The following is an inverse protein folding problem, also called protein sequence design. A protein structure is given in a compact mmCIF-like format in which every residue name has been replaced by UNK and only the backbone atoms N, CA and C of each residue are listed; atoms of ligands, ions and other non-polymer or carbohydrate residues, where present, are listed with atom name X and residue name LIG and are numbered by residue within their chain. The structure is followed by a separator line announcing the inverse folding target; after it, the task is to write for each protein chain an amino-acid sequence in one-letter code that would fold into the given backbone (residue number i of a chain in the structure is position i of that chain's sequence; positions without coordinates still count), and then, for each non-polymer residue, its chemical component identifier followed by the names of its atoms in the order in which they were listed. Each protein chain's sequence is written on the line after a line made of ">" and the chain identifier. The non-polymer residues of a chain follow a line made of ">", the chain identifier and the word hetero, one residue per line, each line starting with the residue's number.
data_IF_397725652657
#
_entry.id   IF_397725652657
#
_cell.length_a   1.000
_cell.length_b   1.000
_cell.length_c   1.000
_cell.angle_alpha   90.00
_cell.angle_beta   90.00
_cell.angle_gamma   90.00
#
_symmetry.space_group_name_H-M   'P 1'
#
loop_
_entity.id
_entity.type
_entity.pdbx_description
1 polymer ?
#
# COMPACT_ATOMS: atom_id res chain seq x y z
N UNK A 1 17.84 19.71 -74.12
CA UNK A 1 16.95 20.46 -73.69
C UNK A 1 15.40 20.60 -74.61
N UNK A 2 14.35 20.65 -74.18
CA UNK A 2 12.81 20.86 -74.56
C UNK A 2 11.88 20.07 -74.03
N UNK A 3 10.81 20.49 -73.33
CA UNK A 3 9.85 19.60 -73.18
C UNK A 3 8.46 19.40 -73.94
N UNK A 4 7.95 18.88 -73.65
CA UNK A 4 6.45 19.07 -74.03
C UNK A 4 5.31 17.80 -74.09
N UNK A 5 4.83 17.46 -73.14
CA UNK A 5 3.72 17.28 -72.77
C UNK A 5 2.32 16.23 -73.55
N UNK A 6 1.97 15.67 -73.45
CA UNK A 6 0.83 14.87 -73.42
C UNK A 6 -0.61 14.30 -72.69
N UNK A 7 -1.67 14.15 -72.66
CA UNK A 7 -3.31 15.55 -72.58
C UNK A 7 -3.43 14.47 -71.34
N UNK A 8 -4.00 15.09 -69.98
CA UNK A 8 -4.92 14.73 -69.29
C UNK A 8 -5.83 13.76 -69.98
N UNK A 9 -6.63 12.78 -69.38
CA UNK A 9 -8.04 11.90 -69.19
C UNK A 9 -8.26 11.89 -67.78
N UNK A 10 -8.96 12.14 -67.85
CA UNK A 10 -9.59 12.37 -66.15
C UNK A 10 -11.07 10.80 -66.19
N UNK A 11 -10.79 10.01 -65.58
CA UNK A 11 -11.72 9.57 -64.37
C UNK A 11 -13.14 9.00 -65.83
N UNK A 12 -13.90 7.90 -65.19
CA UNK A 12 -13.93 7.42 -63.81
C UNK A 12 -13.97 5.63 -63.76
N UNK A 13 -13.40 5.06 -62.82
CA UNK A 13 -14.50 4.03 -62.36
C UNK A 13 -14.56 3.59 -60.88
N UNK A 14 -14.72 4.25 -60.04
CA UNK A 14 -14.95 3.83 -58.34
C UNK A 14 -15.27 2.26 -58.30
N UNK A 15 -14.49 1.59 -57.78
CA UNK A 15 -14.59 0.34 -57.08
C UNK A 15 -13.26 -0.04 -56.61
N UNK A 16 -13.09 0.05 -55.04
CA UNK A 16 -13.82 -0.48 -54.02
C UNK A 16 -13.24 -0.48 -53.08
N UNK A 17 -13.81 1.13 -52.20
CA UNK A 17 -13.50 1.67 -50.61
C UNK A 17 -14.28 0.84 -49.93
N UNK A 18 -13.97 -0.60 -50.23
CA UNK A 18 -15.08 -1.42 -48.80
C UNK A 18 -14.00 -2.69 -48.78
N UNK A 19 -12.99 -2.98 -48.44
CA UNK A 19 -12.39 -3.79 -47.42
C UNK A 19 -11.17 -3.96 -46.59
N UNK A 20 -10.71 -2.41 -46.35
CA UNK A 20 -9.63 -2.29 -44.97
C UNK A 20 -10.19 -1.26 -44.02
N UNK A 21 -11.48 -1.52 -43.68
CA UNK A 21 -11.81 -1.14 -42.58
C UNK A 21 -12.19 -2.47 -41.46
N UNK A 22 -12.06 -3.82 -42.03
CA UNK A 22 -12.33 -4.57 -40.90
C UNK A 22 -10.84 -5.61 -40.63
N UNK A 23 -9.88 -5.35 -41.17
CA UNK A 23 -9.05 -6.41 -40.28
C UNK A 23 -8.06 -5.40 -39.61
N UNK A 24 -8.10 -3.99 -39.27
CA UNK A 24 -7.98 -3.37 -37.98
C UNK A 24 -8.43 -3.65 -36.91
N UNK A 25 -9.86 -3.93 -36.75
CA UNK A 25 -10.34 -4.05 -35.24
C UNK A 25 -10.63 -4.83 -34.66
N UNK A 26 -9.75 -6.06 -35.31
CA UNK A 26 -9.60 -7.30 -34.63
C UNK A 26 -8.17 -7.63 -34.02
N UNK A 27 -7.33 -6.68 -33.85
CA UNK A 27 -6.07 -6.72 -32.75
C UNK A 27 -5.70 -5.46 -31.63
N UNK A 28 -7.49 -4.75 -31.53
CA UNK A 28 -7.71 -4.11 -30.38
C UNK A 28 -8.62 -4.51 -29.35
N UNK A 29 -8.51 -5.62 -28.88
CA UNK A 29 -10.25 -5.96 -28.34
C UNK A 29 -9.75 -7.12 -27.89
N UNK A 30 -8.34 -7.69 -28.03
CA UNK A 30 -8.25 -9.21 -27.23
C UNK A 30 -7.25 -8.90 -26.02
N UNK A 31 -6.98 -7.77 -25.14
CA UNK A 31 -5.83 -7.26 -23.78
C UNK A 31 -6.72 -6.58 -23.15
N UNK A 32 -8.17 -6.25 -22.79
CA UNK A 32 -9.47 -5.87 -21.99
C UNK A 32 -9.71 -7.63 -20.95
N UNK A 33 -9.14 -8.51 -21.48
CA UNK A 33 -9.22 -9.40 -20.28
C UNK A 33 -8.53 -9.24 -19.32
N UNK A 34 -9.38 -8.72 -17.56
CA UNK A 34 -9.14 -8.76 -16.43
C UNK A 34 -7.88 -8.55 -16.11
N UNK A 35 -7.71 -7.43 -15.85
CA UNK A 35 -6.55 -6.44 -14.99
C UNK A 35 -7.25 -5.71 -14.34
N UNK A 36 -8.37 -6.29 -13.68
CA UNK A 36 -8.88 -5.37 -12.33
C UNK A 36 -7.61 -6.01 -11.27
N UNK A 37 -7.16 -4.43 -11.22
CA UNK A 37 -5.88 -4.51 -10.01
C UNK A 37 -6.54 -4.55 -8.76
N UNK A 38 -5.64 -5.42 -8.39
CA UNK A 38 -6.57 -6.32 -7.02
C UNK A 38 -6.52 -4.82 -6.14
N UNK A 39 -8.46 -4.99 -5.92
CA UNK A 39 -8.97 -3.99 -5.03
C UNK A 39 -8.24 -3.82 -3.02
N UNK A 40 -8.18 -3.01 -3.54
CA UNK A 40 -7.56 -2.46 -1.37
C UNK A 40 -8.88 -3.25 -0.92
N UNK A 41 -8.69 -4.39 0.20
CA UNK A 41 -8.99 -5.33 1.20
C UNK A 41 -9.52 -4.77 2.41
N UNK A 42 -10.65 -4.43 2.92
CA UNK A 42 -11.08 -4.54 4.39
C UNK A 42 -10.93 -5.61 5.02
N UNK A 43 -10.06 -5.82 6.18
CA UNK A 43 -9.92 -6.76 6.85
C UNK A 43 -10.76 -7.10 7.92
N UNK A 44 -11.06 -8.00 8.43
CA UNK A 44 -12.09 -7.80 9.69
C UNK A 44 -11.06 -8.38 10.48
N UNK A 45 -11.58 -9.00 12.06
CA UNK A 45 -10.76 -9.34 13.05
C UNK A 45 -10.20 -10.99 12.81
N UNK A 46 -10.29 -11.90 12.07
CA UNK A 46 -10.49 -13.28 11.92
C UNK A 46 -9.17 -13.49 10.90
N UNK A 47 -9.70 -12.26 9.81
CA UNK A 47 -8.26 -12.35 8.73
C UNK A 47 -6.83 -11.70 9.37
N UNK A 48 -7.19 -10.31 10.28
CA UNK A 48 -6.21 -10.10 10.66
C UNK A 48 -5.34 -11.09 11.52
N UNK A 49 -6.06 -11.80 12.51
CA UNK A 49 -5.48 -12.60 13.45
C UNK A 49 -4.63 -13.58 12.78
N UNK A 50 -5.30 -14.03 11.08
CA UNK A 50 -4.57 -14.73 10.20
C UNK A 50 -3.07 -14.04 9.87
N UNK A 51 -3.49 -13.24 9.72
CA UNK A 51 -1.99 -12.28 8.67
C UNK A 51 -1.04 -12.20 9.98
N UNK A 52 -1.97 -12.23 11.16
CA UNK A 52 -0.35 -12.30 12.62
C UNK A 52 -0.22 -13.50 13.32
N UNK A 53 -0.51 -14.23 12.52
CA UNK A 53 -0.70 -15.31 13.50
C UNK A 53 0.84 -15.59 13.95
N UNK A 54 1.70 -15.71 13.80
CA UNK A 54 3.32 -15.31 14.85
C UNK A 54 3.19 -14.30 15.83
N UNK A 55 2.14 -13.29 15.97
CA UNK A 55 2.66 -12.10 16.53
C UNK A 55 1.22 -12.09 17.73
N UNK A 56 1.59 -11.94 19.35
CA UNK A 56 0.64 -12.19 20.05
C UNK A 56 0.14 -10.86 20.15
N UNK A 57 -0.65 -10.23 20.42
CA UNK A 57 -1.88 -9.41 20.82
C UNK A 57 -1.18 -9.06 22.14
N UNK A 58 -1.38 -8.07 23.03
CA UNK A 58 -1.38 -7.74 24.17
C UNK A 58 -2.36 -7.49 25.03
N UNK A 59 -2.40 -7.98 25.71
CA UNK A 59 -3.93 -8.37 27.42
C UNK A 59 -4.71 -6.71 27.02
N UNK A 60 -5.94 -6.39 27.19
CA UNK A 60 -6.57 -5.28 26.34
C UNK A 60 -6.80 -4.43 25.41
N UNK A 61 -5.90 -5.04 24.18
CA UNK A 61 -6.02 -4.79 22.69
C UNK A 61 -7.18 -5.06 22.03
N UNK A 62 -8.55 -4.56 21.90
CA UNK A 62 -9.30 -4.89 21.05
C UNK A 62 -8.74 -4.49 19.42
N UNK A 63 -9.29 -5.19 18.06
CA UNK A 63 -9.29 -5.04 17.02
C UNK A 63 -10.53 -3.90 16.42
N UNK A 64 -9.44 -3.01 15.94
CA UNK A 64 -10.28 -1.68 15.12
C UNK A 64 -10.74 -1.48 13.73
N UNK A 65 -9.91 -2.47 13.04
CA UNK A 65 -9.78 -2.44 11.59
C UNK A 65 -8.57 -2.82 10.77
N UNK A 66 -8.37 -2.91 9.71
CA UNK A 66 -7.26 -3.51 8.81
C UNK A 66 -7.69 -3.15 7.70
N UNK A 67 -6.76 -3.17 6.70
CA UNK A 67 -6.82 -3.56 5.15
C UNK A 67 -5.12 -3.80 4.65
N UNK A 68 -5.54 -4.94 3.94
CA UNK A 68 -4.68 -5.61 2.93
C UNK A 68 -4.50 -4.76 1.61
N UNK A 69 -3.24 -4.31 1.15
CA UNK A 69 -3.21 -3.96 -0.16
C UNK A 69 -2.65 -5.05 -1.15
N UNK A 70 -3.37 -4.57 -2.60
CA UNK A 70 -2.70 -5.85 -3.80
C UNK A 70 -0.97 -5.98 -3.46
N UNK A 71 -0.28 -7.22 -4.01
CA UNK A 71 0.60 -7.17 -3.89
C UNK A 71 0.93 -6.31 -5.27
N UNK A 72 1.02 -5.08 -5.52
CA UNK A 72 0.76 -4.16 -6.42
C UNK A 72 2.40 -3.33 -6.25
N UNK A 73 3.25 -3.26 -7.19
CA UNK A 73 4.46 -2.77 -7.24
C UNK A 73 5.59 -2.57 -6.09
N UNK A 74 6.91 -2.17 -6.33
CA UNK A 74 7.74 -1.75 -5.15
C UNK A 74 7.33 -0.62 -4.11
N UNK A 75 7.24 -1.01 -2.97
CA UNK A 75 7.18 0.42 -2.31
C UNK A 75 5.06 0.92 -1.52
N UNK A 76 4.49 0.10 -1.48
CA UNK A 76 3.07 -0.26 -1.15
C UNK A 76 3.55 -0.79 0.20
N UNK A 77 1.95 -0.27 1.02
CA UNK A 77 2.02 -1.02 2.13
C UNK A 77 1.71 -2.52 2.00
N UNK A 78 1.68 -3.21 1.74
CA UNK A 78 1.18 -4.85 2.19
C UNK A 78 -0.51 -5.34 2.90
N UNK A 79 -0.18 -4.82 4.06
CA UNK A 79 -0.63 -4.31 5.00
C UNK A 79 -0.97 -3.72 5.94
N UNK A 80 -1.99 -3.10 6.73
CA UNK A 80 -1.73 -2.14 7.99
C UNK A 80 -3.10 -2.47 8.96
N UNK A 81 -2.56 -2.93 10.05
CA UNK A 81 -3.94 -3.69 11.20
C UNK A 81 -3.48 -2.73 12.51
N UNK A 82 -4.60 -2.20 13.14
CA UNK A 82 -4.84 -1.36 14.50
C UNK A 82 -5.65 -1.78 15.43
N UNK A 83 -5.18 -1.84 16.77
CA UNK A 83 -5.35 -2.32 17.41
C UNK A 83 -5.75 -1.40 18.81
N UNK A 84 -7.00 -1.06 19.53
CA UNK A 84 -6.71 0.08 20.72
C UNK A 84 -6.56 -0.79 21.57
N UNK A 85 -6.05 -0.10 22.94
CA UNK A 85 -5.57 -0.93 24.13
C UNK A 85 -5.69 0.78 25.52
N UNK A 86 -5.44 0.28 26.35
CA UNK A 86 -5.56 0.91 27.79
C UNK A 86 -4.46 2.50 27.41
N UNK A 87 -4.44 3.71 27.90
CA UNK A 87 -3.87 5.22 27.67
C UNK A 87 -2.28 4.30 28.02
N UNK A 88 -1.99 3.99 29.20
CA UNK A 88 -1.35 3.06 30.16
C UNK A 88 -0.01 2.11 29.40
N UNK A 89 -0.78 1.73 28.24
CA UNK A 89 0.24 0.65 27.37
C UNK A 89 1.28 1.43 26.64
N UNK A 90 0.98 2.83 25.99
CA UNK A 90 1.75 3.55 25.23
C UNK A 90 3.36 3.10 26.05
N UNK A 91 3.50 4.14 27.78
CA UNK A 91 4.55 3.52 28.07
C UNK A 91 5.21 2.43 28.59
N UNK A 92 4.49 1.54 28.91
CA UNK A 92 4.86 0.40 29.55
C UNK A 92 4.91 -0.71 28.47
N UNK A 93 4.12 -0.99 27.69
CA UNK A 93 4.43 -2.16 26.28
C UNK A 93 5.45 -2.31 25.81
N UNK A 94 6.09 -3.39 25.99
CA UNK A 94 7.14 -3.61 25.66
C UNK A 94 7.15 -4.89 24.57
N UNK A 95 8.01 -4.48 23.25
CA UNK A 95 8.35 -4.82 22.01
C UNK A 95 8.37 -7.07 22.00
N UNK A 96 8.86 -7.41 22.94
CA UNK A 96 8.69 -9.24 23.77
C UNK A 96 7.69 -9.33 23.78
N UNK A 97 6.55 -8.32 24.48
CA UNK A 97 5.42 -9.15 24.47
C UNK A 97 4.28 -8.94 23.56
N UNK A 98 5.14 -8.87 22.25
CA UNK A 98 4.41 -8.24 21.46
C UNK A 98 4.80 -9.38 20.05
N UNK A 99 6.26 -9.95 20.37
CA UNK A 99 6.99 -10.86 19.19
C UNK A 99 8.55 -10.80 19.90
N UNK A 100 9.18 -11.91 20.54
CA UNK A 100 10.73 -11.66 21.18
C UNK A 100 11.77 -11.30 19.34
N UNK A 101 10.39 -11.54 18.48
CA UNK A 101 11.67 -11.16 17.04
C UNK A 101 11.75 -9.72 16.60
N UNK A 102 11.17 -8.84 17.55
CA UNK A 102 10.98 -7.27 17.44
C UNK A 102 12.01 -6.64 18.06
N UNK A 103 12.52 -5.72 17.51
CA UNK A 103 13.36 -4.72 17.89
C UNK A 103 12.79 -4.00 19.43
N UNK A 104 13.61 -3.75 20.25
CA UNK A 104 13.17 -2.67 21.12
C UNK A 104 12.33 -1.17 20.53
N UNK A 105 11.00 -1.05 21.51
CA UNK A 105 10.53 0.28 21.03
C UNK A 105 11.44 1.58 20.95
N UNK A 106 11.65 2.16 19.89
CA UNK A 106 12.07 3.49 20.48
C UNK A 106 11.45 4.60 19.83
N UNK A 107 11.09 5.80 20.68
CA UNK A 107 11.22 6.80 20.81
C UNK A 107 11.12 7.45 19.48
N UNK A 108 10.92 8.18 18.52
CA UNK A 108 11.01 8.83 17.00
C UNK A 108 9.58 9.82 16.27
N UNK A 109 10.13 10.78 15.77
CA UNK A 109 8.83 12.16 15.00
C UNK A 109 8.18 10.62 14.14
N UNK A 110 6.81 11.19 14.31
CA UNK A 110 5.74 10.42 13.51
C UNK A 110 6.18 10.01 12.64
N UNK A 111 6.28 11.49 11.40
CA UNK A 111 6.54 11.13 10.26
C UNK A 111 8.19 10.20 9.60
N UNK A 112 8.74 10.08 10.44
CA UNK A 112 9.80 9.28 10.35
C UNK A 112 9.58 7.92 10.63
N UNK A 113 8.66 7.77 11.44
CA UNK A 113 7.97 6.15 11.76
C UNK A 113 7.37 5.77 10.76
N UNK A 114 7.20 6.56 9.75
CA UNK A 114 6.02 6.02 8.78
C UNK A 114 6.77 5.86 7.25
N UNK A 115 6.22 4.83 6.73
CA UNK A 115 6.24 3.98 5.36
C UNK A 115 6.49 5.65 3.96
N UNK A 116 7.35 6.20 3.50
CA UNK A 116 7.80 7.35 3.04
C UNK A 116 6.74 7.60 2.29
N UNK A 117 5.77 6.63 2.01
CA UNK A 117 5.00 6.74 0.49
C UNK A 117 3.69 6.04 0.52
N UNK A 118 2.86 7.34 1.35
CA UNK A 118 1.68 6.93 1.25
C UNK A 118 0.16 7.62 2.41
N UNK A 119 0.59 8.80 2.47
CA UNK A 119 0.27 9.64 3.44
C UNK A 119 -1.29 9.32 3.78
N UNK A 120 -1.96 8.73 2.88
CA UNK A 120 -3.73 9.06 3.27
C UNK A 120 -4.01 7.79 3.55
N UNK A 121 -2.89 6.39 3.51
CA UNK A 121 -3.46 5.12 4.00
C UNK A 121 -3.41 4.89 5.45
N UNK A 122 -2.30 5.57 5.76
CA UNK A 122 -2.03 5.62 7.55
C UNK A 122 -3.08 6.76 8.11
N UNK A 123 -3.72 7.65 7.71
CA UNK A 123 -4.69 8.34 8.17
C UNK A 123 -5.87 7.42 8.34
N UNK A 124 -6.00 6.81 7.13
CA UNK A 124 -7.23 5.52 7.30
C UNK A 124 -6.98 4.42 8.21
N UNK A 125 -5.88 4.54 8.63
CA UNK A 125 -5.71 2.84 9.82
C UNK A 125 -5.76 3.73 11.28
N UNK A 126 -5.89 5.10 10.91
CA UNK A 126 -5.66 6.38 12.05
C UNK A 126 -4.45 6.42 13.07
N UNK A 127 -3.55 6.55 12.05
CA UNK A 127 -2.00 6.93 12.83
C UNK A 127 -1.68 8.69 11.45
N UNK A 128 -2.19 9.28 12.38
CA UNK A 128 -2.01 10.87 11.73
C UNK A 128 -0.82 11.11 12.67
N UNK A 129 -0.02 12.07 11.21
CA UNK A 129 1.11 12.35 12.16
C UNK A 129 1.24 14.34 12.24
N UNK A 130 0.36 15.00 13.04
CA UNK A 130 0.93 16.25 12.73
C UNK A 130 2.20 16.56 12.84
N UNK A 131 2.54 17.59 13.13
CA UNK A 131 4.81 18.20 12.59
C UNK A 131 4.27 18.50 14.16
N UNK A 132 5.84 17.44 14.82
CA UNK A 132 6.12 17.59 16.47
C UNK A 132 5.07 16.79 17.41
N UNK A 133 4.55 15.77 16.43
CA UNK A 133 4.44 14.42 17.34
C UNK A 133 5.55 13.60 17.33
N UNK A 134 5.02 12.47 18.47
CA UNK A 134 6.13 11.50 18.11
C UNK A 134 5.32 9.93 18.43
N UNK A 135 5.97 8.87 18.40
CA UNK A 135 5.52 7.98 18.34
C UNK A 135 6.72 6.73 18.81
N UNK A 136 6.40 5.37 19.10
CA UNK A 136 7.27 4.19 19.56
C UNK A 136 7.27 3.61 18.71
N UNK A 137 8.39 3.14 18.19
CA UNK A 137 8.43 2.29 16.68
C UNK A 137 9.39 0.88 17.40
N UNK A 138 9.17 0.15 16.69
CA UNK A 138 9.61 -1.40 16.74
C UNK A 138 10.08 -1.87 15.73
N UNK A 139 10.85 -2.73 14.88
CA UNK A 139 10.82 -3.36 13.44
C UNK A 139 11.26 -4.46 13.50
N UNK A 140 11.22 -5.10 12.46
CA UNK A 140 11.67 -6.50 11.93
C UNK A 140 12.46 -6.06 10.97
N UNK A 141 13.67 -7.02 10.71
CA UNK A 141 14.70 -7.38 11.89
C UNK A 141 15.34 -6.29 11.99
N UNK A 142 15.46 -5.18 13.21
CA UNK A 142 16.89 -4.91 13.96
C UNK A 142 17.57 -3.46 12.84
N UNK A 143 16.68 -3.17 12.37
CA UNK A 143 16.84 -1.85 11.42
C UNK A 143 16.66 -0.60 12.94
N UNK A 144 17.96 0.46 12.11
CA UNK A 144 17.71 1.77 12.90
C UNK A 144 15.96 2.73 13.06
N UNK A 145 15.47 3.10 13.74
CA UNK A 145 14.17 3.59 14.08
C UNK A 145 14.04 4.56 13.19
N UNK A 146 15.25 5.18 13.22
CA UNK A 146 15.72 6.52 12.44
C UNK A 146 14.90 6.31 10.65
N UNK A 147 15.19 4.79 10.00
CA UNK A 147 15.27 4.36 8.73
C UNK A 147 13.77 4.38 7.84
N UNK A 148 13.24 4.65 6.62
CA UNK A 148 12.16 4.33 6.22
C UNK A 148 11.67 2.90 6.56
N UNK A 149 10.94 2.66 6.08
CA UNK A 149 10.43 0.98 6.25
C UNK A 149 11.10 0.03 4.68
N UNK A 150 11.70 -0.86 5.04
CA UNK A 150 12.18 -1.32 3.84
C UNK A 150 11.25 -2.38 3.15
N UNK A 151 11.71 -2.83 1.93
CA UNK A 151 10.66 -3.80 1.09
C UNK A 151 10.92 -5.16 2.23
N UNK A 152 9.54 -5.49 1.67
CA UNK A 152 8.94 -6.58 3.00
C UNK A 152 9.28 -6.69 4.92
N UNK A 153 9.46 -5.18 4.84
CA UNK A 153 9.93 -5.21 6.32
C UNK A 153 8.43 -4.68 7.37
N UNK A 154 8.39 -5.37 8.46
CA UNK A 154 7.89 -4.92 9.11
C UNK A 154 7.72 -4.55 10.26
N UNK A 155 6.92 -3.24 10.50
CA UNK A 155 6.88 -2.57 11.86
C UNK A 155 5.67 -2.50 12.68
N UNK A 156 6.15 -2.17 13.83
CA UNK A 156 4.98 -2.00 15.15
C UNK A 156 4.94 -0.50 15.50
N UNK A 157 3.93 -0.01 15.82
CA UNK A 157 4.07 1.55 15.63
C UNK A 157 3.16 1.77 17.22
N UNK A 158 3.38 2.29 18.16
CA UNK A 158 2.35 2.91 19.24
C UNK A 158 1.93 4.51 19.22
N UNK A 159 1.02 4.64 18.85
CA UNK A 159 0.51 6.25 19.27
C UNK A 159 -0.42 6.64 20.14
N UNK A 160 0.13 7.44 20.71
CA UNK A 160 -0.90 7.81 21.48
C UNK A 160 -2.05 8.71 21.12
N UNK A 161 -3.23 8.51 21.54
CA UNK A 161 -4.57 9.39 21.65
C UNK A 161 -4.76 9.78 22.86
N UNK A 162 -6.10 10.85 23.56
CA UNK A 162 -5.69 10.84 24.45
C UNK A 162 -6.49 10.18 25.45
N UNK A 163 -6.71 9.05 25.12
CA UNK A 163 -7.63 8.01 26.03
C UNK A 163 -7.07 6.66 25.96
N UNK A 164 -6.80 6.71 24.98
CA UNK A 164 -6.18 5.04 23.90
C UNK A 164 -4.40 5.15 23.68
N UNK A 165 -4.10 3.85 23.49
CA UNK A 165 -2.86 3.44 22.93
C UNK A 165 -3.64 3.26 21.54
N UNK A 166 -3.03 3.27 20.46
CA UNK A 166 -3.45 2.65 19.40
C UNK A 166 -1.58 1.33 18.98
N UNK A 167 -2.06 0.47 18.92
CA UNK A 167 -0.92 -0.64 18.51
C UNK A 167 -1.23 -0.82 16.80
N UNK A 168 -0.55 -0.30 15.82
CA UNK A 168 -0.49 -0.37 14.66
C UNK A 168 0.37 -1.05 13.74
N UNK A 169 0.26 -2.50 13.28
CA UNK A 169 0.92 -3.27 12.69
C UNK A 169 1.46 -2.59 11.11
N UNK A 170 2.39 -2.79 11.33
CA UNK A 170 2.39 -2.04 9.19
C UNK A 170 3.15 -3.23 9.05
N UNK A 171 2.97 -3.49 7.14
CA UNK A 171 3.69 -4.35 6.42
C UNK A 171 4.19 -4.14 5.25
N UNK A 172 5.36 -3.30 4.75
CA UNK A 172 5.83 -2.95 3.63
C UNK A 172 5.69 -3.98 2.60
N UNK A 173 5.11 -4.11 1.68
CA UNK A 173 4.97 -4.78 0.19
C UNK A 173 6.23 -5.07 -0.74
N UNK A 174 6.17 -5.59 -1.30
CA UNK A 174 7.08 -5.85 -2.44
C UNK A 174 7.93 -5.39 -3.54
#
# INVERSE_FOLDING_TARGET
>A
MSSITWPRKIVPFAVATAVIAGIILIGCQAWEEFWDPPSQVNLDADAAREMLANTSIPPGFHFVRGRKWPPAMAGTARYAIRYNGPASSYRNLQSGSVSDSLAEFKETDCDKATLPWETHDLDWIGLVCPPGTTVRIARWPGRTPEDSLGISETALVLARNHDETRLIFLYAGT
#
